data_IF_830767758102
#
_entry.id   IF_830767758102
#
_cell.length_a   1.000
_cell.length_b   1.000
_cell.length_c   1.000
_cell.angle_alpha   90.00
_cell.angle_beta   90.00
_cell.angle_gamma   90.00
#
_symmetry.space_group_name_H-M   'P 1'
#
loop_
_entity.id
_entity.type
_entity.pdbx_description
1 polymer ?
#
# COMPACT_ATOMS: atom_id res chain seq x y z
N UNK A 1 -26.23 -20.66 -13.87
CA UNK A 1 -25.14 -21.65 -14.66
C UNK A 1 -23.54 -20.71 -13.98
N UNK A 2 -23.15 -22.17 -13.50
CA UNK A 2 -21.79 -22.43 -12.88
C UNK A 2 -20.28 -22.17 -13.98
N UNK A 3 -19.95 -20.66 -14.21
CA UNK A 3 -19.16 -20.68 -15.22
C UNK A 3 -17.63 -21.49 -14.42
N UNK A 4 -17.23 -22.28 -15.46
CA UNK A 4 -15.92 -22.82 -14.89
C UNK A 4 -14.70 -22.23 -15.30
N UNK A 5 -13.79 -21.35 -14.46
CA UNK A 5 -12.65 -20.33 -15.09
C UNK A 5 -11.46 -21.37 -16.12
N UNK A 6 -11.47 -20.42 -16.96
CA UNK A 6 -10.14 -20.46 -18.33
C UNK A 6 -9.22 -21.23 -17.58
N UNK A 7 -7.94 -21.69 -17.95
CA UNK A 7 -6.74 -21.37 -17.59
C UNK A 7 -5.95 -20.16 -17.90
N UNK A 8 -6.42 -19.11 -18.29
CA UNK A 8 -6.56 -17.89 -18.50
C UNK A 8 -6.41 -17.08 -17.20
N UNK A 9 -8.20 -17.06 -17.29
CA UNK A 9 -8.73 -16.56 -16.14
C UNK A 9 -8.03 -16.74 -15.10
N UNK A 10 -7.42 -18.10 -14.42
CA UNK A 10 -6.42 -18.39 -13.38
C UNK A 10 -5.40 -17.64 -12.96
N UNK A 11 -4.86 -17.49 -14.29
CA UNK A 11 -3.50 -17.07 -14.35
C UNK A 11 -3.80 -15.28 -14.33
N UNK A 12 -4.91 -14.73 -14.63
CA UNK A 12 -4.80 -13.29 -14.21
C UNK A 12 -5.21 -13.45 -13.03
N UNK A 13 -6.42 -14.27 -12.43
CA UNK A 13 -6.46 -13.91 -10.97
C UNK A 13 -5.07 -14.02 -9.85
N UNK A 14 -4.10 -14.96 -10.51
CA UNK A 14 -2.70 -15.57 -9.88
C UNK A 14 -1.93 -14.06 -9.47
N UNK A 15 -2.18 -12.93 -10.93
CA UNK A 15 -1.09 -12.20 -11.01
C UNK A 15 -1.83 -10.89 -10.58
N UNK A 16 -3.21 -10.97 -10.42
CA UNK A 16 -3.78 -9.98 -9.81
C UNK A 16 -3.35 -10.25 -8.14
N UNK A 17 -3.52 -11.69 -7.73
CA UNK A 17 -3.73 -11.79 -6.11
C UNK A 17 -2.78 -11.64 -5.50
N UNK A 18 -1.31 -11.58 -6.55
CA UNK A 18 -0.21 -11.50 -6.31
C UNK A 18 0.49 -9.83 -6.23
N UNK A 19 -0.04 -9.44 -7.10
CA UNK A 19 -0.14 -7.62 -6.84
C UNK A 19 -0.74 -7.28 -5.57
N UNK A 20 -1.94 -7.87 -5.28
CA UNK A 20 -2.74 -7.65 -3.42
C UNK A 20 -2.11 -7.97 -2.57
N UNK A 21 -1.08 -9.64 -2.48
CA UNK A 21 -0.33 -9.86 -1.26
C UNK A 21 0.71 -8.69 -1.12
N UNK A 22 1.68 -8.14 -2.37
CA UNK A 22 2.92 -7.45 -2.25
C UNK A 22 2.44 -6.21 -1.60
N UNK A 23 1.42 -5.42 -2.27
CA UNK A 23 0.39 -4.31 -1.11
C UNK A 23 0.23 -4.34 0.49
N UNK A 24 -0.12 -5.68 0.60
CA UNK A 24 -0.07 -6.19 2.05
C UNK A 24 1.08 -6.20 2.94
N UNK A 25 2.21 -6.50 1.91
CA UNK A 25 3.22 -6.83 2.61
C UNK A 25 3.93 -5.76 3.11
N UNK A 26 3.98 -4.88 2.13
CA UNK A 26 4.45 -3.10 2.32
C UNK A 26 3.47 -2.43 3.21
N UNK A 27 2.46 -3.03 3.59
CA UNK A 27 1.79 -2.08 4.51
C UNK A 27 2.01 -2.42 6.11
N UNK A 28 2.47 -3.97 6.08
CA UNK A 28 2.46 -4.60 7.35
C UNK A 28 3.71 -4.06 7.76
N UNK A 29 4.59 -4.05 6.80
CA UNK A 29 6.36 -3.69 6.69
C UNK A 29 6.08 -2.06 7.92
N UNK A 30 5.39 -1.15 7.20
CA UNK A 30 5.02 0.20 7.43
C UNK A 30 4.64 -0.04 8.46
N UNK A 31 3.41 -0.16 9.13
CA UNK A 31 3.30 -0.65 10.36
C UNK A 31 4.29 -1.11 11.70
N UNK A 32 5.03 -2.25 11.51
CA UNK A 32 5.68 -2.77 12.16
C UNK A 32 6.69 -1.59 12.12
N UNK A 33 7.30 -0.62 11.56
CA UNK A 33 8.60 0.00 11.19
C UNK A 33 7.71 2.04 11.79
N UNK A 34 6.87 2.03 11.71
CA UNK A 34 6.23 2.86 11.75
C UNK A 34 6.73 3.89 12.96
N UNK A 35 6.73 3.46 13.90
CA UNK A 35 7.58 3.93 15.37
C UNK A 35 8.95 4.13 15.15
N UNK A 36 9.60 3.66 14.50
CA UNK A 36 11.15 3.90 13.83
C UNK A 36 10.94 4.65 12.96
N UNK A 37 10.08 4.94 12.21
CA UNK A 37 10.23 5.90 10.79
C UNK A 37 10.02 7.34 11.76
N UNK A 38 8.44 6.97 12.66
CA UNK A 38 8.06 8.49 13.08
C UNK A 38 9.48 9.27 13.81
N UNK A 39 10.57 8.72 15.03
CA UNK A 39 11.73 8.97 14.94
C UNK A 39 13.04 9.57 14.21
N UNK A 40 12.88 9.01 13.62
CA UNK A 40 14.06 9.24 12.82
C UNK A 40 13.97 10.35 11.34
N UNK A 41 12.77 10.86 11.23
CA UNK A 41 12.05 11.44 9.90
C UNK A 41 11.53 12.40 10.48
N UNK A 42 10.32 12.57 11.96
CA UNK A 42 9.95 13.85 12.06
C UNK A 42 10.87 14.41 13.43
N UNK A 43 11.13 16.20 13.93
CA UNK A 43 12.15 16.95 14.16
C UNK A 43 11.67 16.19 15.89
N UNK A 44 12.49 16.08 16.73
CA UNK A 44 12.07 15.50 18.17
C UNK A 44 11.40 16.31 19.06
N UNK A 45 11.86 17.75 18.96
CA UNK A 45 10.66 18.67 19.40
C UNK A 45 9.34 18.59 19.34
N UNK A 46 9.04 18.07 18.08
CA UNK A 46 7.41 17.47 18.19
C UNK A 46 6.84 16.00 19.54
N UNK A 47 6.10 16.89 19.94
CA UNK A 47 5.38 14.98 20.68
C UNK A 47 5.43 14.01 19.80
N UNK A 48 5.83 13.01 20.78
CA UNK A 48 5.73 11.62 20.31
C UNK A 48 4.38 11.12 19.24
N UNK A 49 3.28 11.87 19.93
CA UNK A 49 1.87 11.55 19.25
C UNK A 49 1.80 12.04 18.22
N UNK A 50 2.39 13.45 17.82
CA UNK A 50 2.43 14.23 16.76
C UNK A 50 3.60 13.33 15.50
N UNK A 51 4.35 12.88 15.95
CA UNK A 51 5.47 12.40 15.37
C UNK A 51 5.05 11.00 14.16
N UNK A 52 4.24 10.38 15.28
CA UNK A 52 3.48 8.71 15.02
C UNK A 52 2.91 9.55 14.16
N UNK A 53 1.44 10.38 14.34
CA UNK A 53 0.17 10.72 13.73
C UNK A 53 0.49 11.37 12.18
N UNK A 54 1.83 12.44 12.30
CA UNK A 54 2.40 12.53 10.46
C UNK A 54 2.54 11.38 9.99
N UNK A 55 3.55 10.12 10.63
CA UNK A 55 3.93 8.93 9.88
C UNK A 55 2.21 8.26 9.13
N UNK A 56 2.16 8.10 10.01
CA UNK A 56 0.49 7.64 9.59
C UNK A 56 0.05 8.68 8.24
N UNK A 57 -0.10 9.34 8.57
CA UNK A 57 -0.67 10.66 7.36
C UNK A 57 -0.52 10.74 6.11
N UNK A 58 1.08 10.64 6.47
CA UNK A 58 1.70 10.06 4.98
C UNK A 58 1.46 8.90 4.61
N UNK A 59 1.50 7.93 5.09
CA UNK A 59 0.87 6.79 4.66
C UNK A 59 -0.44 6.48 3.92
N UNK A 60 -1.14 7.71 4.61
CA UNK A 60 -2.58 7.61 4.05
C UNK A 60 -2.90 8.48 3.30
N UNK A 61 -1.67 9.40 2.77
CA UNK A 61 -1.98 9.93 1.65
C UNK A 61 -1.11 9.57 0.61
N UNK A 62 -0.50 8.85 0.82
CA UNK A 62 0.27 7.65 -0.44
C UNK A 62 -1.02 6.65 -0.59
N UNK A 63 -1.67 6.04 0.47
CA UNK A 63 -2.92 5.25 0.14
C UNK A 63 -4.10 5.83 -1.26
N UNK A 64 -4.25 7.30 -0.76
CA UNK A 64 -5.02 8.28 -1.66
C UNK A 64 -4.42 8.02 -2.94
N UNK A 65 -2.99 8.25 -3.03
CA UNK A 65 -2.46 8.73 -4.50
C UNK A 65 -3.02 7.33 -5.09
N UNK A 66 -2.79 6.02 -4.57
CA UNK A 66 -3.13 4.95 -5.39
C UNK A 66 -4.10 4.79 -6.60
N UNK A 67 -5.01 5.65 -6.83
CA UNK A 67 -6.08 5.50 -7.94
C UNK A 67 -5.13 6.43 -9.41
N UNK A 68 -4.52 7.20 -8.69
CA UNK A 68 -4.05 8.02 -9.87
C UNK A 68 -2.98 7.17 -10.27
N UNK A 69 -1.92 6.38 -9.27
CA UNK A 69 -1.25 5.24 -10.28
C UNK A 69 -1.62 4.41 -10.65
N UNK A 70 -3.22 3.56 -10.49
CA UNK A 70 -3.60 3.03 -11.52
C UNK A 70 -4.60 3.64 -12.56
N UNK A 71 -4.59 4.62 -12.95
CA UNK A 71 -4.93 5.26 -13.87
C UNK A 71 -3.85 5.96 -14.93
N UNK A 72 -2.86 5.77 -14.51
CA UNK A 72 -1.76 5.97 -15.25
C UNK A 72 -0.67 4.81 -15.82
N UNK A 73 -1.19 3.58 -14.99
CA UNK A 73 -0.25 2.68 -15.39
C UNK A 73 -1.48 1.81 -16.66
N UNK A 74 -2.92 1.93 -16.36
CA UNK A 74 -3.83 1.54 -17.16
C UNK A 74 -3.44 2.43 -18.44
N UNK A 75 -3.05 3.53 -18.49
CA UNK A 75 -2.75 4.01 -19.74
C UNK A 75 -1.76 3.57 -20.85
N UNK A 76 -0.85 2.92 -19.98
CA UNK A 76 0.32 1.98 -20.50
C UNK A 76 -0.08 0.48 -20.80
N UNK A 77 -1.55 0.21 -20.20
CA UNK A 77 -1.52 -1.28 -20.76
C UNK A 77 -1.42 -2.00 -21.84
#
# INVERSE_FOLDING_TARGET
>A
MRKILSKKDIKTLGLSSLGGTLEFYDFIIFAFFSSYISKNFFPENLSPFWQLFNTYGIFAAAYVVRPLGGIVMAHFG
#
